data_IF_106894942209
#
_entry.id   IF_106894942209
#
_cell.length_a   1.000
_cell.length_b   1.000
_cell.length_c   1.000
_cell.angle_alpha   90.00
_cell.angle_beta   90.00
_cell.angle_gamma   90.00
#
_symmetry.space_group_name_H-M   'P 1'
#
loop_
_entity.id
_entity.type
_entity.pdbx_description
1 polymer ?
#
# COMPACT_ATOMS: atom_id res chain seq x y z
N UNK A 1 -18.58 -29.37 -14.60
CA UNK A 1 -18.20 -27.96 -14.54
C UNK A 1 -17.90 -26.94 -14.70
N UNK A 2 -18.38 -25.73 -13.69
CA UNK A 2 -18.37 -24.40 -14.07
C UNK A 2 -17.13 -23.86 -14.70
N UNK A 3 -17.87 -23.15 -15.96
CA UNK A 3 -16.83 -22.38 -16.69
C UNK A 3 -16.51 -20.98 -15.55
N UNK A 4 -15.14 -20.81 -15.03
CA UNK A 4 -14.89 -19.43 -14.79
C UNK A 4 -15.57 -18.29 -15.61
N UNK A 5 -16.02 -17.14 -14.80
CA UNK A 5 -15.77 -16.24 -15.90
C UNK A 5 -15.69 -15.75 -16.72
N UNK A 6 -15.54 -15.16 -18.30
CA UNK A 6 -14.39 -14.71 -18.81
C UNK A 6 -13.55 -13.78 -18.51
N UNK A 7 -14.38 -12.36 -17.78
CA UNK A 7 -13.69 -11.44 -17.13
C UNK A 7 -13.83 -11.51 -15.63
N UNK A 8 -12.95 -11.17 -14.85
CA UNK A 8 -12.67 -10.99 -13.61
C UNK A 8 -13.22 -9.58 -13.08
N UNK A 9 -14.05 -9.93 -11.95
CA UNK A 9 -14.56 -8.21 -11.36
C UNK A 9 -13.44 -7.24 -11.71
N UNK A 10 -13.92 -6.16 -12.37
CA UNK A 10 -13.30 -5.03 -12.46
C UNK A 10 -12.64 -4.28 -11.59
N UNK A 11 -13.03 -4.60 -9.88
CA UNK A 11 -11.94 -4.36 -8.43
C UNK A 11 -11.06 -5.60 -8.48
N UNK A 12 -10.95 -6.76 -8.87
CA UNK A 12 -9.84 -7.02 -8.66
C UNK A 12 -8.79 -7.52 -9.84
N UNK A 13 -8.90 -6.17 -10.59
CA UNK A 13 -7.91 -5.68 -11.49
C UNK A 13 -7.11 -4.29 -11.08
N UNK A 14 -5.91 -4.70 -11.06
CA UNK A 14 -4.92 -3.39 -10.63
C UNK A 14 -5.33 -2.44 -11.67
N UNK A 15 -5.10 -0.99 -11.47
CA UNK A 15 -5.48 0.23 -11.69
C UNK A 15 -4.42 0.73 -13.08
N UNK A 16 -2.83 -0.26 -13.00
CA UNK A 16 -1.37 0.13 -13.60
C UNK A 16 -1.07 -1.00 -12.82
N UNK A 17 -0.12 -1.67 -13.59
CA UNK A 17 1.38 -2.17 -13.17
C UNK A 17 2.00 -1.62 -12.27
N UNK A 18 2.61 -2.65 -10.98
CA UNK A 18 3.41 -2.17 -9.78
C UNK A 18 4.56 -1.39 -10.60
N UNK A 19 4.91 -0.07 -10.41
CA UNK A 19 5.38 1.08 -10.75
C UNK A 19 7.55 -0.03 -10.04
N UNK A 20 8.36 0.58 -10.24
CA UNK A 20 9.48 0.58 -10.41
C UNK A 20 9.56 0.98 -8.71
N UNK A 21 10.58 0.95 -7.75
CA UNK A 21 10.89 1.32 -6.67
C UNK A 21 11.72 2.93 -6.71
N UNK A 22 10.99 3.79 -7.67
CA UNK A 22 12.19 4.77 -7.82
C UNK A 22 11.24 5.94 -7.09
N UNK A 23 11.44 7.49 -7.45
CA UNK A 23 11.31 8.37 -6.69
C UNK A 23 9.91 9.22 -7.74
N UNK A 24 10.29 8.79 -8.86
CA UNK A 24 9.57 9.54 -9.92
C UNK A 24 8.38 8.70 -10.78
N UNK A 25 8.44 7.23 -10.40
CA UNK A 25 7.27 6.54 -10.45
C UNK A 25 6.66 6.54 -9.87
N UNK A 26 6.89 6.64 -8.29
CA UNK A 26 5.96 6.29 -7.03
C UNK A 26 5.10 7.58 -7.00
N UNK A 27 6.00 8.69 -7.36
CA UNK A 27 5.11 10.02 -7.52
C UNK A 27 4.30 10.11 -8.23
N UNK A 28 4.14 9.53 -9.29
CA UNK A 28 3.12 9.27 -10.71
C UNK A 28 2.05 8.60 -10.33
N UNK A 29 2.30 7.14 -9.59
CA UNK A 29 1.77 6.34 -8.89
C UNK A 29 0.76 7.06 -7.61
N UNK A 30 1.55 7.40 -6.98
CA UNK A 30 0.96 7.95 -5.87
C UNK A 30 -0.64 8.86 -6.51
N UNK A 31 -0.11 9.97 -7.00
CA UNK A 31 -1.32 11.25 -7.30
C UNK A 31 -1.82 10.89 -7.74
N UNK A 32 -2.05 9.30 -9.22
CA UNK A 32 -3.06 8.81 -9.92
C UNK A 32 -4.11 7.84 -8.65
N UNK A 33 -3.30 7.46 -7.38
CA UNK A 33 -4.29 6.81 -6.84
C UNK A 33 -5.43 7.68 -5.03
N UNK A 34 -4.19 9.10 -5.01
CA UNK A 34 -4.74 9.84 -3.91
C UNK A 34 -4.40 10.77 -3.98
N UNK A 35 -5.03 11.85 -4.61
CA UNK A 35 -4.18 13.35 -4.56
C UNK A 35 -4.06 14.29 -3.19
N UNK A 36 -4.84 14.05 -2.15
CA UNK A 36 -4.12 14.18 -1.35
C UNK A 36 -2.93 13.58 -0.37
N UNK A 37 -2.91 12.07 -0.60
CA UNK A 37 -1.35 11.66 -0.27
C UNK A 37 -0.29 12.32 -1.01
N UNK A 38 -0.30 13.07 -2.63
CA UNK A 38 0.24 13.24 -3.10
C UNK A 38 1.50 14.05 -2.61
N UNK A 39 0.79 15.37 -1.62
CA UNK A 39 1.38 16.33 -0.81
C UNK A 39 2.12 15.53 0.29
N UNK A 40 1.68 14.62 0.79
CA UNK A 40 2.06 14.11 2.04
C UNK A 40 3.95 13.49 1.23
N UNK A 41 3.50 12.65 0.01
CA UNK A 41 4.65 11.90 -0.31
C UNK A 41 5.80 12.91 -0.62
N UNK A 42 5.77 14.03 -0.85
CA UNK A 42 6.64 14.99 -1.43
C UNK A 42 6.87 15.65 -0.09
N UNK A 43 6.32 16.47 0.87
CA UNK A 43 6.94 16.33 2.14
C UNK A 43 8.20 15.31 2.75
N UNK A 44 7.63 14.20 2.75
CA UNK A 44 8.06 12.67 3.05
C UNK A 44 9.58 12.86 2.28
N UNK A 45 9.38 12.36 1.24
CA UNK A 45 10.67 12.69 0.55
C UNK A 45 11.85 13.85 0.52
N UNK A 46 11.46 15.44 1.01
CA UNK A 46 12.32 16.12 1.29
C UNK A 46 12.96 15.22 2.81
N UNK A 47 12.53 15.14 3.58
CA UNK A 47 12.60 14.39 4.90
C UNK A 47 14.03 13.36 4.57
N UNK A 48 13.44 12.37 3.84
CA UNK A 48 14.22 11.60 3.81
C UNK A 48 15.64 11.74 3.18
N UNK A 49 15.39 12.72 1.71
CA UNK A 49 16.64 13.32 1.63
C UNK A 49 17.18 13.96 2.68
N UNK A 50 16.97 14.90 3.49
CA UNK A 50 17.68 15.48 4.24
C UNK A 50 18.10 14.63 5.59
N UNK A 51 17.58 13.57 5.86
CA UNK A 51 18.22 12.38 6.92
C UNK A 51 19.27 11.80 5.95
N UNK A 52 19.17 11.65 5.16
CA UNK A 52 20.16 10.52 3.79
C UNK A 52 21.52 11.43 3.86
N UNK A 53 21.65 12.91 3.90
CA UNK A 53 22.02 13.53 3.51
C UNK A 53 23.29 13.48 5.19
N UNK A 54 22.18 14.03 6.19
CA UNK A 54 22.97 14.48 7.47
C UNK A 54 23.12 12.98 8.21
N UNK A 55 22.80 11.38 7.76
CA UNK A 55 23.40 10.58 8.08
C UNK A 55 24.68 10.08 7.15
N UNK A 56 24.43 10.23 6.20
CA UNK A 56 25.74 9.55 5.32
C UNK A 56 25.10 8.41 5.41
N UNK A 57 24.12 8.18 4.73
CA UNK A 57 23.02 6.88 4.46
C UNK A 57 22.34 6.69 3.52
N UNK A 58 21.50 5.57 2.34
CA UNK A 58 20.70 6.04 2.00
C UNK A 58 19.61 4.89 2.91
N UNK A 59 19.71 3.95 3.67
CA UNK A 59 18.34 3.72 4.58
C UNK A 59 17.52 4.64 4.38
N UNK A 60 17.30 6.08 4.86
CA UNK A 60 16.01 6.23 5.01
C UNK A 60 15.85 6.44 3.45
N UNK A 61 15.84 6.89 2.22
CA UNK A 61 15.32 6.98 1.38
C UNK A 61 15.10 5.29 0.68
N UNK A 62 15.96 4.10 1.20
CA UNK A 62 15.05 3.15 0.89
C UNK A 62 13.84 2.83 1.70
N UNK A 63 14.14 3.27 2.73
CA UNK A 63 12.99 2.72 3.29
C UNK A 63 11.33 3.69 3.28
N UNK A 64 11.72 5.11 2.71
CA UNK A 64 10.78 5.98 2.29
C UNK A 64 10.36 5.10 1.02
N UNK A 65 11.38 4.76 0.66
CA UNK A 65 10.87 4.27 -1.12
C UNK A 65 9.85 3.18 -0.75
N UNK A 66 10.29 1.92 -0.26
CA UNK A 66 9.21 0.97 0.35
C UNK A 66 8.48 1.15 0.84
N UNK A 67 8.18 2.38 1.91
CA UNK A 67 6.74 2.08 2.48
C UNK A 67 5.82 2.68 1.35
N UNK A 68 6.04 3.84 0.37
CA UNK A 68 5.06 4.42 -0.41
C UNK A 68 5.60 3.06 -1.60
N UNK A 69 6.10 2.54 -1.79
CA UNK A 69 5.60 1.33 -2.59
C UNK A 69 4.69 -0.02 -2.29
N UNK A 70 4.29 0.15 -0.70
CA UNK A 70 3.40 -0.65 0.45
C UNK A 70 2.20 0.03 0.20
N UNK A 71 2.11 1.61 -0.03
CA UNK A 71 1.12 2.10 -0.09
C UNK A 71 0.36 2.10 -1.50
N UNK A 72 1.37 2.48 -2.69
CA UNK A 72 0.68 1.97 -3.88
C UNK A 72 0.07 0.16 -4.28
N UNK A 73 1.24 -0.18 -3.92
CA UNK A 73 0.79 -2.14 -3.88
C UNK A 73 -1.03 -1.97 -3.40
N UNK A 74 -1.22 -1.89 -2.30
CA UNK A 74 -2.58 -1.80 -1.39
C UNK A 74 -3.49 -1.30 -2.40
N UNK A 75 -3.15 0.35 -2.90
CA UNK A 75 -4.12 1.01 -3.57
C UNK A 75 -4.32 0.87 -5.50
N UNK A 76 -3.59 0.28 -5.64
CA UNK A 76 -3.43 -0.01 -7.15
C UNK A 76 -4.81 -0.98 -7.53
N UNK A 77 -5.38 -1.98 -6.48
CA UNK A 77 -6.15 -3.16 -6.46
C UNK A 77 -7.63 -2.29 -5.80
N UNK A 78 -8.72 -1.78 -6.47
CA UNK A 78 -9.79 -1.25 -6.17
C UNK A 78 -9.98 -2.06 -4.57
N UNK A 79 -10.13 -3.79 -4.59
CA UNK A 79 -10.87 -4.29 -3.79
C UNK A 79 -9.77 -4.77 -2.61
N UNK A 80 -8.54 -4.35 -3.07
CA UNK A 80 -7.50 -3.92 -1.48
C UNK A 80 -7.70 -3.10 -0.81
N UNK A 81 -8.04 -1.60 -1.45
CA UNK A 81 -8.64 -0.68 -0.48
C UNK A 81 -10.16 -0.63 0.25
N UNK A 82 -11.10 -1.38 -0.44
CA UNK A 82 -12.34 -1.21 0.28
C UNK A 82 -12.25 -2.77 1.00
N UNK A 83 -11.25 -3.46 1.16
CA UNK A 83 -10.91 -4.86 2.05
C UNK A 83 -10.03 -4.06 3.29
N UNK A 84 -9.05 -3.33 3.14
CA UNK A 84 -8.36 -2.29 3.79
C UNK A 84 -9.69 -1.94 5.00
N UNK A 85 -10.25 -1.16 4.14
CA UNK A 85 -10.93 0.12 4.76
C UNK A 85 -12.12 -0.70 5.88
N UNK A 86 -12.69 -1.84 5.08
CA UNK A 86 -13.73 -2.98 5.98
C UNK A 86 -13.10 -3.32 7.06
N UNK A 87 -11.49 -3.91 7.19
CA UNK A 87 -10.87 -4.46 7.98
C UNK A 87 -10.08 -3.15 9.48
N UNK A 88 -10.02 -2.28 8.93
CA UNK A 88 -9.75 -1.22 9.56
C UNK A 88 -11.23 -0.55 10.93
N UNK A 89 -12.22 -0.92 9.88
CA UNK A 89 -13.35 -0.47 10.51
C UNK A 89 -13.63 -1.48 11.37
N UNK A 90 -13.61 -2.90 11.10
CA UNK A 90 -14.01 -3.81 12.27
C UNK A 90 -13.14 -4.11 13.31
N UNK A 91 -11.32 -3.70 12.64
CA UNK A 91 -10.53 -3.90 14.45
C UNK A 91 -10.95 -2.50 15.17
N UNK A 92 -11.67 -1.24 14.56
CA UNK A 92 -11.82 -0.34 15.41
C UNK A 92 -13.60 -1.01 16.04
N UNK A 93 -14.41 -1.35 15.86
CA UNK A 93 -15.71 -1.92 16.59
C UNK A 93 -15.48 -2.88 17.10
N UNK A 94 -14.60 -3.71 16.90
CA UNK A 94 -14.04 -5.11 17.99
C UNK A 94 -14.25 -4.69 19.06
N UNK A 95 -15.10 -5.89 20.13
CA UNK A 95 -15.52 -5.61 21.45
C UNK A 95 -14.88 -6.58 22.35
N UNK A 96 -14.93 -7.63 21.45
CA UNK A 96 -14.30 -8.94 22.02
C UNK A 96 -12.58 -9.26 21.51
N UNK A 97 -11.79 -9.82 22.31
CA UNK A 97 -10.48 -9.87 22.06
C UNK A 97 -10.36 -10.87 21.13
N UNK A 98 -10.95 -11.81 21.31
CA UNK A 98 -10.77 -12.76 19.77
C UNK A 98 -10.89 -12.17 18.40
N UNK A 99 -12.22 -11.41 18.68
CA UNK A 99 -12.65 -10.99 17.45
C UNK A 99 -11.50 -9.76 17.07
N UNK A 100 -11.16 -9.14 18.03
CA UNK A 100 -10.19 -7.99 17.62
C UNK A 100 -9.32 -8.98 17.01
N UNK A 101 -8.60 -9.50 17.80
CA UNK A 101 -7.07 -10.49 17.13
C UNK A 101 -7.28 -10.96 15.77
N UNK A 102 -8.48 -11.68 15.50
CA UNK A 102 -8.88 -12.37 14.29
C UNK A 102 -8.63 -11.21 13.04
N UNK A 103 -9.31 -10.21 13.79
CA UNK A 103 -8.78 -8.66 12.17
C UNK A 103 -7.80 -8.71 12.26
N UNK A 104 -6.91 -7.98 13.16
CA UNK A 104 -5.70 -8.03 13.09
C UNK A 104 -4.67 -8.94 12.80
N UNK A 105 -4.90 -9.85 12.68
CA UNK A 105 -4.21 -10.83 11.60
C UNK A 105 -4.91 -10.64 10.22
N UNK A 106 -5.98 -10.68 9.58
CA UNK A 106 -6.92 -10.46 8.79
C UNK A 106 -5.78 -9.31 7.33
N UNK A 107 -5.75 -8.25 9.14
CA UNK A 107 -5.02 -6.34 8.16
C UNK A 107 -3.71 -6.66 8.24
N UNK A 108 -3.28 -8.04 8.96
CA UNK A 108 -1.51 -8.12 8.74
C UNK A 108 -1.11 -8.85 7.35
N UNK A 109 -2.10 -10.26 7.24
CA UNK A 109 -2.01 -10.34 6.20
C UNK A 109 -2.06 -9.92 4.43
N UNK A 110 -2.88 -9.03 4.63
CA UNK A 110 -3.42 -8.10 3.50
C UNK A 110 -1.89 -7.20 3.28
N UNK A 111 -1.48 -6.48 4.11
CA UNK A 111 -0.26 -5.74 4.31
C UNK A 111 1.26 -6.55 3.87
N UNK A 112 1.37 -8.01 4.28
CA UNK A 112 2.12 -9.02 3.71
C UNK A 112 2.26 -8.88 2.18
N UNK A 113 0.72 -9.27 1.80
CA UNK A 113 0.44 -9.20 0.48
C UNK A 113 1.09 -8.35 -0.15
N UNK A 114 0.13 -7.50 0.37
CA UNK A 114 0.72 -6.25 -0.86
C UNK A 114 3.06 -5.95 -0.49
N UNK A 115 3.07 -5.96 0.32
CA UNK A 115 4.87 -5.99 0.73
C UNK A 115 5.32 -7.05 -0.22
N UNK A 116 4.89 -8.29 -0.37
CA UNK A 116 6.17 -9.18 -1.46
C UNK A 116 5.39 -8.72 -2.31
N UNK A 117 4.60 -8.04 -3.26
CA UNK A 117 5.04 -7.31 -4.59
C UNK A 117 5.65 -6.39 -4.53
N UNK A 118 6.21 -5.35 -3.29
CA UNK A 118 7.31 -4.76 -3.71
C UNK A 118 8.27 -5.13 -3.32
N UNK A 119 8.93 -6.12 -2.74
CA UNK A 119 10.23 -6.69 -2.62
C UNK A 119 10.24 -7.81 -3.52
N UNK A 120 9.62 -8.63 -4.38
CA UNK A 120 9.94 -9.25 -5.52
C UNK A 120 10.36 -8.38 -6.82
#
# INVERSE_FOLDING_TARGET
MTARPAHPDPADEPLFPMPPLTEAALRVAVADVDTVAAARFERESHAARREAVQTDSTVPLHTFLYRWGVFVALRRYPSRVARLDELERAVGRATAREEARANSSALAALLHEAASEVSG
#
